data_IF_064300237727
#
_entry.id   IF_064300237727
#
_cell.length_a   1.000
_cell.length_b   1.000
_cell.length_c   1.000
_cell.angle_alpha   90.00
_cell.angle_beta   90.00
_cell.angle_gamma   90.00
#
_symmetry.space_group_name_H-M   'P 1'
#
loop_
_entity.id
_entity.type
_entity.pdbx_description
1 polymer ?
#
# COMPACT_ATOMS: atom_id res chain seq x y z
N UNK A 1 -5.36 -4.08 -2.42
CA UNK A 1 -6.02 -4.74 -2.99
C UNK A 1 -6.39 -4.88 -3.96
N UNK A 2 -7.05 -3.43 -4.92
CA UNK A 2 -7.32 -3.55 -5.94
C UNK A 2 -6.56 -4.52 -6.96
N UNK A 3 -4.98 -4.30 -6.84
CA UNK A 3 -4.08 -5.07 -7.65
C UNK A 3 -3.89 -6.83 -7.50
N UNK A 4 -4.54 -7.19 -6.29
CA UNK A 4 -4.37 -8.50 -5.99
C UNK A 4 -5.63 -9.32 -6.85
N UNK A 5 -6.49 -8.27 -6.63
CA UNK A 5 -7.97 -8.63 -7.35
C UNK A 5 -7.69 -8.57 -9.25
N UNK A 6 -7.05 -7.31 -9.17
CA UNK A 6 -6.84 -7.28 -11.00
C UNK A 6 -5.81 -8.15 -11.55
N UNK A 7 -4.78 -8.75 -10.49
CA UNK A 7 -3.74 -9.86 -10.79
C UNK A 7 -4.37 -10.79 -11.10
N UNK A 8 -5.32 -10.92 -10.19
CA UNK A 8 -6.37 -12.48 -10.07
C UNK A 8 -6.91 -12.60 -11.23
N UNK A 9 -8.09 -11.34 -11.47
CA UNK A 9 -8.19 -11.20 -12.94
C UNK A 9 -8.02 -11.74 -14.00
N UNK A 10 -6.70 -11.15 -14.47
CA UNK A 10 -6.03 -11.40 -15.00
C UNK A 10 -5.72 -12.58 -15.63
N UNK A 11 -5.01 -13.30 -14.74
CA UNK A 11 -4.48 -14.65 -13.88
C UNK A 11 -5.71 -15.59 -14.70
N UNK A 12 -7.60 -15.32 -14.58
CA UNK A 12 -8.54 -15.94 -14.60
C UNK A 12 -8.95 -16.12 -16.08
N UNK A 13 -8.71 -14.68 -16.69
CA UNK A 13 -9.32 -14.67 -17.84
C UNK A 13 -8.09 -15.17 -19.03
N UNK A 14 -6.60 -15.03 -18.56
CA UNK A 14 -5.65 -15.70 -19.30
C UNK A 14 -5.76 -17.03 -19.36
N UNK A 15 -5.96 -17.91 -18.41
CA UNK A 15 -6.13 -18.85 -18.25
C UNK A 15 -7.83 -19.69 -18.90
N UNK A 16 -8.26 -18.92 -19.33
CA UNK A 16 -9.97 -18.96 -19.53
C UNK A 16 -9.82 -19.66 -21.48
N UNK A 17 -8.87 -18.21 -21.74
CA UNK A 17 -8.67 -18.10 -23.28
C UNK A 17 -7.32 -18.57 -23.55
N UNK A 18 -6.42 -19.36 -22.51
CA UNK A 18 -5.48 -19.87 -23.54
C UNK A 18 -5.95 -21.29 -23.19
N UNK A 19 -6.83 -21.48 -22.08
CA UNK A 19 -7.51 -23.12 -22.38
C UNK A 19 -8.09 -23.14 -23.59
N UNK A 20 -9.04 -22.09 -23.72
CA UNK A 20 -9.99 -22.48 -24.75
C UNK A 20 -9.41 -22.28 -26.44
N UNK A 21 -8.41 -21.48 -26.69
CA UNK A 21 -7.50 -21.54 -27.73
C UNK A 21 -6.79 -22.95 -27.31
N UNK A 22 -6.31 -23.05 -26.60
CA UNK A 22 -5.04 -24.33 -26.71
C UNK A 22 -5.95 -25.57 -27.06
N UNK A 23 -6.90 -25.65 -26.36
CA UNK A 23 -7.87 -26.87 -27.04
C UNK A 23 -8.52 -26.80 -28.34
N UNK A 24 -9.22 -25.69 -29.04
CA UNK A 24 -9.10 -25.40 -30.61
C UNK A 24 -8.11 -25.59 -31.17
N UNK A 25 -7.13 -25.37 -31.02
CA UNK A 25 -5.59 -25.30 -31.75
C UNK A 25 -5.69 -27.28 -31.73
N UNK A 26 -5.84 -27.92 -30.50
CA UNK A 26 -5.60 -29.11 -30.95
C UNK A 26 -6.23 -30.04 -32.26
N UNK A 27 -7.59 -29.40 -32.45
CA UNK A 27 -7.77 -29.88 -34.13
C UNK A 27 -7.37 -29.83 -35.00
N UNK A 28 -6.50 -28.22 -35.12
CA UNK A 28 -6.11 -27.56 -36.91
C UNK A 28 -4.67 -27.49 -36.58
N UNK A 29 -3.88 -26.99 -35.19
CA UNK A 29 -2.05 -27.44 -34.90
C UNK A 29 -1.69 -28.61 -34.56
N UNK A 30 -0.75 -29.48 -35.62
CA UNK A 30 -0.07 -30.63 -35.44
C UNK A 30 0.99 -30.40 -34.40
N UNK A 31 0.98 -31.30 -33.50
CA UNK A 31 2.38 -30.83 -32.31
C UNK A 31 3.91 -30.76 -32.66
N UNK A 32 3.70 -29.85 -33.30
CA UNK A 32 5.36 -29.13 -33.89
C UNK A 32 5.49 -27.61 -32.93
N UNK A 33 7.38 -27.23 -32.30
CA UNK A 33 7.34 -26.62 -31.52
C UNK A 33 7.04 -25.16 -32.40
N UNK A 34 6.85 -25.06 -34.28
CA UNK A 34 6.80 -23.72 -34.85
C UNK A 34 5.71 -23.09 -34.69
N UNK A 35 4.48 -24.55 -34.65
CA UNK A 35 2.86 -24.12 -34.72
C UNK A 35 2.36 -23.37 -33.04
N UNK A 36 2.76 -24.09 -32.28
CA UNK A 36 3.20 -23.46 -31.13
C UNK A 36 3.29 -22.13 -31.08
N UNK A 37 4.53 -21.51 -31.36
CA UNK A 37 5.20 -20.37 -31.25
C UNK A 37 4.21 -20.18 -32.05
N UNK A 38 4.07 -19.80 -33.08
CA UNK A 38 2.60 -18.73 -33.96
C UNK A 38 1.18 -19.12 -33.12
N UNK A 39 1.12 -19.87 -32.33
CA UNK A 39 -0.06 -19.58 -31.54
C UNK A 39 -0.09 -18.56 -30.25
N UNK A 40 0.90 -18.97 -29.91
CA UNK A 40 1.09 -17.53 -28.58
C UNK A 40 1.53 -16.03 -29.39
N UNK A 41 1.76 -15.84 -30.90
CA UNK A 41 1.61 -14.83 -31.43
C UNK A 41 0.09 -14.48 -31.65
N UNK A 42 -0.51 -15.25 -32.57
CA UNK A 42 -1.66 -15.16 -32.51
C UNK A 42 -2.21 -14.85 -30.93
N UNK A 43 -2.20 -15.53 -30.01
CA UNK A 43 -2.96 -15.41 -28.66
C UNK A 43 -2.62 -14.20 -27.58
N UNK A 44 -1.26 -13.51 -28.44
CA UNK A 44 -0.72 -12.19 -27.26
C UNK A 44 -1.73 -11.44 -28.11
N UNK A 45 -1.81 -11.19 -29.61
CA UNK A 45 -2.58 -10.34 -30.58
C UNK A 45 -3.90 -9.90 -29.91
N UNK A 46 -4.51 -11.51 -29.82
CA UNK A 46 -6.49 -11.51 -29.11
C UNK A 46 -6.19 -10.89 -28.03
N UNK A 47 -5.22 -10.59 -26.88
CA UNK A 47 -5.11 -10.37 -25.55
C UNK A 47 -5.29 -9.09 -25.87
N UNK A 48 -4.46 -8.52 -27.12
CA UNK A 48 -4.85 -6.58 -27.23
C UNK A 48 -6.02 -6.17 -27.66
N UNK A 49 -6.61 -7.28 -28.52
CA UNK A 49 -7.81 -7.12 -28.92
C UNK A 49 -8.76 -6.66 -28.38
N UNK A 50 -8.64 -7.96 -27.07
CA UNK A 50 -9.98 -8.01 -26.28
C UNK A 50 -9.64 -7.12 -24.91
N UNK A 51 -8.47 -6.18 -24.82
CA UNK A 51 -7.86 -5.37 -24.42
C UNK A 51 -7.71 -5.92 -22.36
N UNK A 52 -6.99 -6.95 -22.83
CA UNK A 52 -6.44 -7.82 -21.32
C UNK A 52 -5.72 -8.40 -21.37
N UNK A 53 -4.37 -7.19 -22.23
CA UNK A 53 -2.97 -7.37 -22.64
C UNK A 53 -2.15 -7.87 -21.08
N UNK A 54 -2.83 -7.51 -19.88
CA UNK A 54 -1.99 -8.08 -19.04
C UNK A 54 -1.90 -9.58 -18.41
N UNK A 55 -3.19 -10.53 -19.15
CA UNK A 55 -3.44 -11.84 -19.16
C UNK A 55 -2.68 -12.75 -20.22
N UNK A 56 -2.06 -11.46 -21.39
CA UNK A 56 -1.61 -12.49 -22.37
C UNK A 56 -0.09 -13.33 -21.93
N UNK A 57 0.52 -13.35 -21.11
CA UNK A 57 1.70 -14.29 -20.77
C UNK A 57 1.14 -15.29 -20.04
N UNK A 58 0.24 -15.00 -19.11
CA UNK A 58 -0.52 -16.24 -18.84
C UNK A 58 -1.59 -17.27 -19.62
N UNK A 59 -1.76 -16.42 -20.43
CA UNK A 59 -2.96 -16.95 -21.57
C UNK A 59 -1.94 -17.96 -22.55
N UNK A 60 -0.66 -17.23 -23.00
CA UNK A 60 0.33 -17.87 -23.53
C UNK A 60 1.11 -19.37 -22.84
N UNK A 61 1.03 -19.24 -21.91
CA UNK A 61 1.92 -20.29 -20.88
C UNK A 61 0.80 -21.66 -21.01
N UNK A 62 -0.95 -21.09 -20.70
CA UNK A 62 -1.61 -21.92 -20.66
C UNK A 62 -1.88 -22.69 -22.05
N UNK A 63 -2.18 -21.99 -23.20
CA UNK A 63 -1.67 -22.27 -24.48
C UNK A 63 -0.68 -23.38 -24.50
N UNK A 64 0.44 -23.35 -24.12
CA UNK A 64 1.48 -24.14 -24.61
C UNK A 64 1.82 -25.04 -23.98
N UNK A 65 0.84 -25.12 -22.20
CA UNK A 65 0.87 -26.71 -21.46
C UNK A 65 -0.31 -27.24 -22.56
N UNK A 66 -1.37 -26.52 -22.71
CA UNK A 66 -1.97 -28.03 -23.54
C UNK A 66 -1.44 -28.22 -24.55
N UNK A 67 -1.03 -27.03 -25.69
CA UNK A 67 -1.04 -27.65 -27.11
C UNK A 67 0.74 -28.89 -27.17
N UNK A 68 0.88 -28.83 -26.14
CA UNK A 68 2.79 -29.64 -26.34
C UNK A 68 1.93 -30.25 -24.81
N UNK A 69 1.24 -30.55 -23.31
CA UNK A 69 0.98 -31.62 -23.09
C UNK A 69 -0.11 -32.02 -22.77
N UNK A 70 -0.83 -32.38 -24.30
CA UNK A 70 -1.43 -33.50 -24.20
C UNK A 70 -1.47 -34.89 -23.48
N UNK A 71 -0.39 -34.94 -24.66
CA UNK A 71 -0.20 -36.72 -24.54
C UNK A 71 -0.83 -37.23 -24.90
N UNK A 72 -0.81 -38.64 -24.23
CA UNK A 72 -2.16 -39.93 -24.92
C UNK A 72 -3.57 -39.30 -24.14
N UNK A 73 -3.78 -38.13 -23.32
CA UNK A 73 -4.77 -37.67 -22.61
C UNK A 73 -5.66 -37.40 -23.95
N UNK A 74 -6.99 -37.41 -23.70
CA UNK A 74 -8.60 -36.47 -24.11
C UNK A 74 -7.55 -34.94 -23.68
N UNK A 75 -7.81 -34.36 -25.36
CA UNK A 75 -6.91 -32.72 -24.79
C UNK A 75 -7.88 -32.15 -24.35
N UNK A 76 -9.57 -32.21 -24.25
CA UNK A 76 -10.57 -31.77 -23.61
C UNK A 76 -10.71 -31.53 -21.98
N UNK A 77 -9.80 -32.95 -21.69
CA UNK A 77 -10.15 -33.21 -20.01
C UNK A 77 -8.39 -32.76 -19.71
N UNK A 78 -7.38 -32.25 -20.48
CA UNK A 78 -6.38 -32.26 -19.84
C UNK A 78 -6.36 -30.80 -19.77
N UNK A 79 -7.37 -29.88 -21.09
CA UNK A 79 -7.72 -28.37 -20.73
C UNK A 79 -8.25 -27.81 -19.51
N UNK A 80 -9.44 -28.61 -19.59
CA UNK A 80 -10.40 -28.49 -18.59
C UNK A 80 -9.59 -28.80 -16.87
N UNK A 81 -8.77 -29.54 -16.70
CA UNK A 81 -7.72 -30.17 -15.68
C UNK A 81 -7.06 -28.93 -15.15
N UNK A 82 -6.35 -28.53 -16.60
CA UNK A 82 -5.17 -27.52 -16.34
C UNK A 82 -5.86 -25.58 -15.95
N UNK A 83 -7.09 -26.02 -16.58
CA UNK A 83 -8.23 -24.87 -15.75
C UNK A 83 -8.83 -24.85 -14.57
N UNK A 84 -8.85 -25.52 -14.03
CA UNK A 84 -9.20 -25.53 -12.41
C UNK A 84 -7.87 -25.92 -12.07
N UNK A 85 -7.25 -26.81 -11.94
CA UNK A 85 -5.87 -26.29 -10.61
C UNK A 85 -5.33 -25.03 -11.13
N UNK A 86 -5.47 -24.18 -12.30
CA UNK A 86 -5.03 -22.93 -11.95
C UNK A 86 -5.69 -22.25 -11.30
N UNK A 87 -7.35 -22.05 -11.39
CA UNK A 87 -8.20 -21.23 -10.81
C UNK A 87 -8.22 -21.88 -9.02
N UNK A 88 -7.77 -22.50 -9.01
CA UNK A 88 -7.82 -23.46 -7.37
C UNK A 88 -6.58 -22.67 -7.00
N UNK A 89 -5.78 -22.84 -7.82
CA UNK A 89 -3.97 -21.50 -7.25
C UNK A 89 -4.55 -20.14 -6.93
N UNK A 90 -5.09 -19.69 -8.01
CA UNK A 90 -5.55 -18.34 -8.04
C UNK A 90 -6.51 -18.08 -6.15
N UNK A 91 -7.79 -19.13 -6.62
CA UNK A 91 -8.19 -19.20 -5.28
C UNK A 91 -7.68 -19.04 -3.98
N UNK A 92 -6.64 -20.32 -4.04
CA UNK A 92 -5.76 -20.36 -2.95
C UNK A 92 -5.12 -18.90 -2.21
N UNK A 93 -4.05 -18.47 -3.55
CA UNK A 93 -3.10 -16.92 -3.45
C UNK A 93 -4.34 -16.31 -3.05
N UNK A 94 -5.50 -15.57 -3.37
CA UNK A 94 -6.42 -14.92 -2.69
C UNK A 94 -6.79 -15.00 -1.44
N UNK A 95 -6.94 -16.44 -1.09
CA UNK A 95 -7.55 -16.34 0.19
C UNK A 95 -6.12 -16.06 1.64
N UNK A 96 -5.30 -16.67 1.22
CA UNK A 96 -3.42 -16.51 1.80
C UNK A 96 -3.23 -14.78 1.64
N UNK A 97 -3.28 -14.33 0.73
CA UNK A 97 -3.21 -12.87 1.08
C UNK A 97 -3.86 -11.99 1.60
N UNK A 98 -5.14 -12.61 1.57
CA UNK A 98 -6.68 -11.82 2.06
C UNK A 98 -6.18 -12.36 4.25
N UNK A 99 -5.73 -13.27 4.21
CA UNK A 99 -5.85 -13.59 5.52
C UNK A 99 -4.53 -13.54 6.45
N UNK A 100 -3.80 -13.67 5.57
CA UNK A 100 -2.21 -14.07 6.50
C UNK A 100 -1.43 -12.66 5.99
N UNK A 101 -1.63 -12.13 5.20
CA UNK A 101 -0.35 -10.94 4.48
C UNK A 101 -0.98 -9.51 4.95
N UNK A 102 -1.97 -9.20 4.83
CA UNK A 102 -2.78 -8.12 5.04
C UNK A 102 -2.79 -7.49 6.97
N UNK A 103 -3.08 -8.80 7.50
CA UNK A 103 -3.29 -8.65 9.40
C UNK A 103 -1.43 -8.44 9.48
N UNK A 104 -0.80 -8.95 8.64
CA UNK A 104 0.44 -8.77 9.39
C UNK A 104 1.32 -7.49 8.56
N UNK A 105 0.30 -6.74 7.30
CA UNK A 105 0.63 -5.34 6.66
C UNK A 105 0.33 -4.40 7.39
N UNK A 106 -0.79 -4.65 8.23
CA UNK A 106 -1.47 -3.22 8.40
C UNK A 106 -1.07 -3.36 10.21
N UNK A 107 -1.05 -4.41 10.98
CA UNK A 107 -0.19 -4.57 12.01
C UNK A 107 1.48 -3.82 11.75
N UNK A 108 1.87 -4.08 11.06
CA UNK A 108 2.90 -3.44 10.73
C UNK A 108 2.97 -2.05 9.95
N UNK A 109 2.23 -1.56 10.08
CA UNK A 109 1.83 0.30 9.21
C UNK A 109 1.20 0.62 10.49
N UNK A 110 0.58 0.17 11.67
CA UNK A 110 0.07 0.63 12.83
C UNK A 110 1.53 1.18 14.05
N UNK A 111 2.26 -0.29 14.20
CA UNK A 111 3.64 0.41 14.59
C UNK A 111 4.51 0.90 14.59
N UNK A 112 4.63 1.19 12.88
CA UNK A 112 5.22 1.93 12.23
C UNK A 112 4.72 3.34 12.49
N UNK A 113 3.31 3.62 12.33
CA UNK A 113 2.68 4.88 12.70
C UNK A 113 3.08 5.46 14.41
N UNK A 114 2.56 4.37 15.43
CA UNK A 114 2.96 4.81 16.47
C UNK A 114 4.38 5.21 16.32
N UNK A 115 5.28 4.57 16.10
CA UNK A 115 7.08 4.64 16.12
C UNK A 115 7.32 5.79 15.79
N UNK A 116 6.82 6.29 14.33
CA UNK A 116 7.12 7.70 13.77
C UNK A 116 6.30 8.44 14.17
N UNK A 117 5.45 8.41 15.13
CA UNK A 117 4.38 9.78 15.89
C UNK A 117 4.80 9.80 17.42
N UNK A 118 5.76 8.93 17.53
CA UNK A 118 6.13 9.12 19.16
C UNK A 118 7.83 9.60 18.81
N UNK A 119 8.56 9.56 17.62
CA UNK A 119 9.52 10.46 17.06
C UNK A 119 9.30 11.48 17.09
N UNK A 120 8.67 12.31 16.38
CA UNK A 120 8.03 13.10 15.87
C UNK A 120 7.90 14.16 17.37
N UNK A 121 7.33 13.58 18.29
CA UNK A 121 6.90 14.02 19.49
C UNK A 121 8.29 14.05 20.33
N UNK A 122 9.14 12.72 20.24
CA UNK A 122 10.25 13.47 20.97
C UNK A 122 11.23 14.27 20.72
N UNK A 123 11.36 14.50 19.24
CA UNK A 123 12.12 15.78 18.58
C UNK A 123 11.57 16.79 18.60
N UNK A 124 10.23 17.13 19.05
CA UNK A 124 9.71 18.10 19.28
C UNK A 124 10.21 18.81 20.91
N UNK A 125 9.76 17.68 21.75
CA UNK A 125 9.91 18.42 22.83
C UNK A 125 11.76 18.46 23.04
N UNK A 126 12.95 17.74 22.36
CA UNK A 126 14.30 17.97 22.54
C UNK A 126 14.61 19.86 21.92
N UNK A 127 13.18 20.31 21.17
CA UNK A 127 13.24 21.73 20.14
C UNK A 127 12.95 22.68 21.03
N UNK A 128 11.68 22.06 21.83
CA UNK A 128 11.48 23.12 23.10
C UNK A 128 12.43 23.05 23.87
N UNK A 129 12.77 21.77 24.69
CA UNK A 129 14.23 21.96 25.71
C UNK A 129 15.02 23.21 25.12
N UNK A 130 15.94 22.58 24.09
CA UNK A 130 16.90 23.57 23.47
C UNK A 130 16.64 24.76 23.30
N UNK A 131 15.24 25.25 23.15
CA UNK A 131 14.54 26.46 22.56
C UNK A 131 15.48 26.53 20.96
N UNK A 132 16.07 25.73 20.35
CA UNK A 132 16.42 25.57 18.91
C UNK A 132 15.60 25.18 17.71
N UNK A 133 14.47 25.67 17.05
CA UNK A 133 14.27 25.30 15.78
C UNK A 133 14.31 24.52 14.84
N UNK A 134 15.67 25.30 14.32
CA UNK A 134 16.28 25.28 13.53
C UNK A 134 17.06 23.73 13.00
N UNK A 135 17.68 23.46 14.25
CA UNK A 135 19.05 22.35 13.74
C UNK A 135 18.28 20.73 13.34
N UNK A 136 17.05 20.91 14.28
CA UNK A 136 16.07 19.61 13.98
C UNK A 136 15.39 20.11 13.06
N UNK A 137 14.48 21.03 12.61
CA UNK A 137 13.44 20.99 11.54
C UNK A 137 13.59 20.16 10.10
N UNK A 138 14.45 19.52 9.92
CA UNK A 138 14.70 19.17 8.54
C UNK A 138 14.43 17.66 8.91
N UNK A 139 15.32 16.89 10.22
CA UNK A 139 14.97 15.49 10.62
C UNK A 139 13.29 15.43 11.05
N UNK A 140 12.89 16.65 11.58
CA UNK A 140 11.64 16.39 12.38
C UNK A 140 10.29 16.63 10.68
N UNK A 141 10.65 16.70 9.90
CA UNK A 141 9.52 17.37 8.89
C UNK A 141 10.30 16.30 7.84
N UNK A 142 11.61 15.59 7.99
CA UNK A 142 11.35 13.91 7.39
C UNK A 142 9.92 13.05 8.37
N UNK A 143 10.81 12.86 9.57
CA UNK A 143 9.88 11.84 10.08
C UNK A 143 8.24 12.39 10.00
N UNK A 144 7.85 13.16 9.93
CA UNK A 144 6.36 13.41 10.02
C UNK A 144 6.06 13.22 8.65
N UNK A 145 7.00 13.23 7.36
CA UNK A 145 6.54 12.68 5.72
C UNK A 145 6.33 11.25 6.19
N UNK A 146 7.17 10.40 7.14
CA UNK A 146 6.98 8.98 7.24
C UNK A 146 5.80 8.75 8.14
N UNK A 147 5.42 9.69 8.82
CA UNK A 147 4.20 9.15 9.65
C UNK A 147 2.81 9.53 8.44
N UNK A 148 2.94 11.00 7.74
CA UNK A 148 1.92 11.03 6.62
C UNK A 148 2.13 10.08 5.93
N UNK A 149 2.91 8.98 5.16
CA UNK A 149 2.88 7.77 4.48
C UNK A 149 2.07 6.86 4.80
N UNK A 150 2.70 6.56 6.41
CA UNK A 150 1.72 5.32 6.90
C UNK A 150 0.22 5.74 7.43
N UNK A 151 -0.05 6.71 7.83
CA UNK A 151 -1.27 7.61 8.28
C UNK A 151 -1.84 7.21 6.68
N UNK A 152 -1.75 7.40 5.48
CA UNK A 152 -2.60 7.61 4.30
C UNK A 152 -2.28 5.51 4.07
N UNK A 153 -1.65 5.13 3.98
CA UNK A 153 -1.33 3.77 3.80
C UNK A 153 -2.55 2.86 4.93
N UNK A 154 -2.27 3.35 6.10
CA UNK A 154 -3.82 2.68 6.73
C UNK A 154 -5.01 3.28 6.64
N UNK A 155 -5.67 4.56 6.08
CA UNK A 155 -6.50 5.06 6.18
C UNK A 155 -7.43 4.06 4.67
N UNK A 156 -6.24 3.57 4.09
CA UNK A 156 -6.46 2.97 2.89
C UNK A 156 -6.63 1.43 3.01
N UNK A 157 -6.10 1.15 3.94
CA UNK A 157 -6.19 -0.92 4.04
C UNK A 157 -7.15 -0.93 5.07
N UNK A 158 -7.76 0.03 6.12
CA UNK A 158 -8.49 -0.43 7.24
C UNK A 158 -9.93 -0.41 6.88
N UNK A 159 -10.65 -0.22 5.90
CA UNK A 159 -11.91 -0.53 5.20
C UNK A 159 -12.41 -2.00 5.09
N UNK A 160 -10.76 -2.69 4.46
CA UNK A 160 -10.95 -3.91 3.86
C UNK A 160 -10.31 -4.63 5.48
N UNK A 161 -10.20 -4.42 6.41
CA UNK A 161 -9.66 -4.89 7.57
C UNK A 161 -10.66 -5.53 7.93
N UNK A 162 -10.57 -7.15 8.16
CA UNK A 162 -11.70 -7.22 9.56
C UNK A 162 -11.61 -7.12 10.91
N UNK A 163 -9.92 -6.83 11.23
CA UNK A 163 -9.82 -5.95 12.63
C UNK A 163 -10.91 -4.78 13.27
N UNK A 164 -11.24 -4.62 14.20
CA UNK A 164 -11.84 -3.50 14.50
C UNK A 164 -10.58 -2.29 15.47
N UNK A 165 -9.73 -1.75 14.66
CA UNK A 165 -8.62 -0.51 14.89
C UNK A 165 -9.74 0.75 15.28
N UNK A 166 -9.24 1.42 16.15
CA UNK A 166 -9.58 2.15 17.15
C UNK A 166 -9.11 3.71 16.21
N UNK A 167 -10.11 4.18 15.20
CA UNK A 167 -10.33 5.03 13.65
C UNK A 167 -9.41 6.25 14.72
N UNK A 168 -10.54 6.44 15.50
CA UNK A 168 -10.57 7.45 16.62
C UNK A 168 -9.44 8.10 16.91
N UNK A 169 -8.64 7.35 17.67
CA UNK A 169 -6.90 7.20 18.26
C UNK A 169 -6.14 7.44 17.12
N UNK A 170 -6.43 6.76 15.96
CA UNK A 170 -5.37 6.92 14.65
C UNK A 170 -5.38 8.61 13.98
N UNK A 171 -7.12 9.00 13.38
CA UNK A 171 -6.99 10.40 13.30
C UNK A 171 -6.59 11.15 14.25
N UNK A 172 -7.14 11.27 15.38
CA UNK A 172 -6.61 12.21 16.65
C UNK A 172 -5.34 12.26 16.57
N UNK A 173 -4.44 11.33 16.89
CA UNK A 173 -3.24 11.13 16.87
C UNK A 173 -1.88 11.84 15.78
N UNK A 174 -2.68 11.72 14.46
CA UNK A 174 -2.34 12.51 13.39
C UNK A 174 -2.18 13.95 13.15
N UNK A 175 -3.55 14.18 13.41
CA UNK A 175 -3.87 15.62 13.83
C UNK A 175 -3.29 16.43 14.91
N UNK A 176 -2.91 15.63 16.04
CA UNK A 176 -1.95 16.48 17.02
C UNK A 176 -0.79 16.38 16.54
N UNK A 177 0.04 15.35 15.52
CA UNK A 177 1.13 15.70 15.01
C UNK A 177 0.94 16.47 13.87
N UNK A 178 0.30 16.66 12.97
CA UNK A 178 -0.10 17.87 12.04
C UNK A 178 0.11 19.27 12.56
N UNK A 179 -0.94 19.32 13.74
CA UNK A 179 -1.05 20.71 14.55
C UNK A 179 0.40 21.55 15.06
N UNK A 180 0.64 20.12 15.60
CA UNK A 180 2.43 20.51 16.17
C UNK A 180 3.36 20.57 14.92
N UNK A 181 3.50 20.31 14.09
CA UNK A 181 4.63 20.84 12.62
C UNK A 181 4.07 21.89 11.91
N UNK A 182 3.03 22.03 12.33
CA UNK A 182 2.84 23.51 11.48
C UNK A 182 3.53 24.63 12.73
N UNK A 183 2.86 24.80 14.23
CA UNK A 183 3.62 25.79 15.09
C UNK A 183 4.80 25.87 15.13
N UNK A 184 5.58 24.19 14.86
CA UNK A 184 7.33 24.29 14.70
C UNK A 184 7.48 24.77 13.80
N UNK A 185 6.95 24.22 12.24
CA UNK A 185 7.33 25.68 11.14
C UNK A 185 6.83 26.90 11.29
N UNK A 186 6.55 27.51 11.94
CA UNK A 186 6.32 29.01 12.89
C UNK A 186 7.45 29.13 13.50
N UNK A 187 8.21 28.63 13.72
CA UNK A 187 8.85 28.95 14.95
C UNK A 187 10.45 28.86 14.24
N UNK A 188 10.59 27.51 13.85
CA UNK A 188 11.66 28.03 12.51
C UNK A 188 11.44 28.58 11.35
N UNK A 189 10.67 29.61 11.04
CA UNK A 189 10.82 30.58 10.13
C UNK A 189 10.99 31.69 10.84
N UNK A 190 10.65 31.96 12.51
CA UNK A 190 10.73 33.17 13.06
C UNK A 190 12.23 33.21 13.72
N UNK A 191 12.89 32.10 14.19
CA UNK A 191 14.23 31.70 14.00
C UNK A 191 14.93 32.10 13.14
N UNK A 192 14.74 31.82 11.29
CA UNK A 192 15.32 32.16 10.41
C UNK A 192 15.43 33.68 9.87
N UNK A 193 14.56 34.42 10.62
CA UNK A 193 13.96 35.44 10.04
C UNK A 193 14.16 36.68 10.89
N UNK A 194 14.88 35.93 12.52
CA UNK A 194 15.29 36.96 13.47
C UNK A 194 16.35 38.16 12.62
N UNK A 195 17.36 37.45 11.70
CA UNK A 195 18.47 38.03 11.05
C UNK A 195 17.48 39.42 10.66
N UNK A 196 16.70 39.97 10.27
CA UNK A 196 16.12 41.04 9.55
C UNK A 196 14.85 41.98 9.82
N UNK A 197 14.29 41.78 10.91
CA UNK A 197 13.11 42.88 11.66
C UNK A 197 12.70 42.35 13.17
N UNK A 198 12.13 43.72 13.73
CA UNK A 198 11.75 44.01 14.47
C UNK A 198 11.28 42.76 15.81
N UNK A 199 11.63 43.16 17.12
CA UNK A 199 12.13 42.05 18.28
C UNK A 199 10.78 41.88 19.31
N UNK A 200 10.32 42.67 19.01
CA UNK A 200 8.67 42.74 20.26
C UNK A 200 7.65 42.16 19.00
N UNK A 201 7.72 42.18 18.43
CA UNK A 201 6.63 41.44 17.35
C UNK A 201 6.66 40.08 17.13
N UNK A 202 7.91 39.89 17.31
CA UNK A 202 8.61 37.79 16.85
C UNK A 202 8.62 37.62 18.03
N UNK A 203 8.50 38.30 19.63
CA UNK A 203 8.21 37.88 20.82
C UNK A 203 6.91 37.11 20.83
N UNK A 204 5.47 37.90 20.51
CA UNK A 204 4.18 37.79 20.61
C UNK A 204 3.94 36.13 19.80
N UNK A 205 4.64 36.05 18.79
CA UNK A 205 4.18 35.37 17.83
C UNK A 205 5.02 34.02 18.53
N UNK A 206 6.19 33.84 18.83
CA UNK A 206 7.18 32.77 19.54
C UNK A 206 5.92 32.22 20.88
N UNK A 207 5.55 33.01 21.41
CA UNK A 207 5.10 32.57 23.03
C UNK A 207 3.67 32.11 22.42
N UNK A 208 2.86 32.48 21.70
CA UNK A 208 1.89 32.28 20.54
C UNK A 208 1.77 30.56 20.63
N UNK A 209 3.04 30.33 19.33
CA UNK A 209 3.23 28.70 19.18
C UNK A 209 3.33 28.15 19.71
N UNK A 210 4.59 28.80 20.86
CA UNK A 210 4.99 27.97 21.91
C UNK A 210 3.76 27.42 23.13
N UNK A 211 3.28 28.31 23.11
CA UNK A 211 1.90 28.21 24.28
C UNK A 211 0.71 27.09 23.49
N UNK A 212 0.78 26.86 22.23
CA UNK A 212 -0.43 25.82 21.25
C UNK A 212 0.66 24.71 21.64
N UNK A 213 1.68 25.00 21.44
CA UNK A 213 2.73 23.40 21.21
C UNK A 213 2.50 23.06 22.98
N UNK A 214 2.48 23.48 24.13
CA UNK A 214 2.46 22.86 24.92
C UNK A 214 1.01 22.08 25.52
N UNK A 215 -0.23 23.09 25.11
CA UNK A 215 -1.28 22.73 24.70
C UNK A 215 -1.54 20.95 24.16
N UNK A 216 -1.15 21.06 23.05
CA UNK A 216 -1.21 20.13 22.40
C UNK A 216 -0.60 18.51 22.89
N UNK A 217 1.10 19.08 23.66
CA UNK A 217 1.65 17.77 24.43
C UNK A 217 1.04 17.67 25.24
N UNK A 218 0.22 18.24 25.99
CA UNK A 218 -0.60 17.90 26.79
C UNK A 218 -1.40 16.95 26.98
N UNK A 219 -2.35 17.74 25.95
CA UNK A 219 -3.47 16.72 25.35
C UNK A 219 -3.23 15.55 25.24
N UNK A 220 -2.30 15.39 24.12
CA UNK A 220 -1.51 14.16 24.01
C UNK A 220 -1.28 12.77 24.80
N UNK A 221 -0.81 13.42 25.94
CA UNK A 221 -0.34 12.59 27.36
C UNK A 221 -1.38 12.48 28.23
N UNK A 222 -2.06 13.35 28.20
CA UNK A 222 -3.44 12.87 29.02
C UNK A 222 -4.44 11.63 28.58
N UNK A 223 -4.92 11.16 26.69
CA UNK A 223 -5.46 10.36 26.43
C UNK A 223 -4.64 9.20 26.55
N UNK A 224 -3.13 9.35 26.85
CA UNK A 224 -2.31 7.61 26.13
C UNK A 224 -2.51 7.58 27.90
N UNK A 225 -2.54 8.42 28.70
CA UNK A 225 -3.17 7.44 30.28
C UNK A 225 -4.57 7.68 30.93
N UNK A 226 -5.11 7.32 29.77
CA UNK A 226 -6.27 7.29 30.44
C UNK A 226 -7.23 6.27 29.20
N UNK A 227 -7.13 4.81 29.79
CA UNK A 227 -7.64 3.60 28.69
C UNK A 227 -9.00 3.67 29.01
N UNK A 228 -9.62 4.41 29.13
CA UNK A 228 -11.00 3.81 29.87
C UNK A 228 -12.01 4.68 29.11
N UNK A 229 -11.62 5.16 27.89
CA UNK A 229 -12.48 4.76 26.45
C UNK A 229 -12.39 4.13 25.42
N UNK A 230 -12.74 2.87 25.75
CA UNK A 230 -12.89 2.16 24.94
C UNK A 230 -13.82 0.50 25.45
#
# INVERSE_FOLDING_TARGET
MKDSFEVSWSRILGTLLGGIIGYLSTFFLRENIITATLGVIIIIHLCNILKISDASAIASVTFISICLGVGDNHALNYSIMRTIDTLVGVVIALIVNYSVSRTKYTEYLLVSFNSASKDCLSIIYSMIKNKDFSSSYTKLNSRYSDLQEYYNQLVDEIPYSNETYNLSDLYHSFDICEQLIHHIHGLYLIEKRVCSMDTIFNENIYNYHKKSILNLLSQYKQEKNNPEKD
#
